data_IF_952797349054
#
_entry.id   IF_952797349054
#
_cell.length_a   1.000
_cell.length_b   1.000
_cell.length_c   1.000
_cell.angle_alpha   90.00
_cell.angle_beta   90.00
_cell.angle_gamma   90.00
#
_symmetry.space_group_name_H-M   'P 1'
#
loop_
_entity.id
_entity.type
_entity.pdbx_description
1 polymer ?
#
# COMPACT_ATOMS: atom_id res chain seq x y z
N UNK A 1 -19.68 -17.23 14.11
CA UNK A 1 -17.93 -17.66 13.97
C UNK A 1 -17.58 -16.55 15.07
N UNK A 2 -16.19 -16.82 15.74
CA UNK A 2 -15.45 -16.34 16.43
C UNK A 2 -14.74 -15.29 15.77
N UNK A 3 -14.71 -14.25 15.89
CA UNK A 3 -14.02 -12.69 15.07
C UNK A 3 -12.47 -13.16 15.24
N UNK A 4 -11.49 -13.96 14.79
CA UNK A 4 -10.48 -13.63 15.27
C UNK A 4 -9.70 -12.26 14.44
N UNK A 5 -9.42 -11.29 14.95
CA UNK A 5 -8.91 -10.36 14.92
C UNK A 5 -7.85 -10.25 15.82
N UNK A 6 -7.48 -11.29 16.34
CA UNK A 6 -6.09 -11.43 17.27
C UNK A 6 -4.52 -11.19 16.56
N UNK A 7 -3.48 -10.90 17.05
CA UNK A 7 -2.13 -10.48 16.28
C UNK A 7 -1.74 -12.06 16.05
N UNK A 8 -2.40 -12.86 16.89
CA UNK A 8 -1.87 -14.45 16.50
C UNK A 8 -2.60 -14.95 15.65
N UNK A 9 -3.26 -14.98 15.07
CA UNK A 9 -4.62 -15.52 14.40
C UNK A 9 -4.18 -14.74 12.87
N UNK A 10 -3.21 -14.00 12.61
CA UNK A 10 -3.17 -13.71 10.88
C UNK A 10 -1.85 -14.53 10.59
N UNK A 11 -1.90 -14.39 9.15
CA UNK A 11 -1.10 -15.17 8.36
C UNK A 11 0.14 -14.61 8.52
N UNK A 12 1.42 -15.06 8.33
CA UNK A 12 3.08 -14.61 8.18
C UNK A 12 2.89 -13.41 7.10
N UNK A 13 3.17 -12.10 7.19
CA UNK A 13 3.62 -11.64 6.16
C UNK A 13 4.66 -10.12 6.63
N UNK A 14 4.66 -9.71 5.43
CA UNK A 14 6.08 -8.64 5.31
C UNK A 14 5.07 -7.53 5.87
N UNK A 15 6.10 -7.17 6.78
CA UNK A 15 5.33 -5.35 7.15
C UNK A 15 6.58 -4.64 6.25
N UNK A 16 6.02 -3.85 5.27
CA UNK A 16 6.22 -2.86 4.47
C UNK A 16 6.37 -1.62 4.87
N UNK A 17 7.18 -0.57 4.61
CA UNK A 17 7.30 0.55 4.47
C UNK A 17 6.18 1.26 4.33
N UNK A 18 5.63 2.32 5.19
CA UNK A 18 4.69 3.41 4.86
C UNK A 18 5.06 3.58 3.82
N UNK A 19 3.54 4.55 2.98
CA UNK A 19 3.47 5.40 1.79
C UNK A 19 4.23 6.15 2.28
N UNK A 20 4.35 7.37 3.38
CA UNK A 20 5.00 8.36 3.60
C UNK A 20 6.68 8.38 3.44
N UNK A 21 6.90 6.83 4.11
CA UNK A 21 8.46 6.49 3.91
C UNK A 21 8.73 6.30 2.69
N UNK A 22 8.08 5.60 1.99
CA UNK A 22 8.46 4.97 0.50
C UNK A 22 8.39 6.69 -0.50
N UNK A 23 7.27 7.36 -0.13
CA UNK A 23 7.25 8.69 -1.05
C UNK A 23 8.99 9.55 -0.80
N UNK A 24 9.19 9.16 0.60
CA UNK A 24 10.33 9.95 1.02
C UNK A 24 12.18 9.61 0.16
N UNK A 25 11.13 8.69 -0.42
CA UNK A 25 12.84 8.06 -1.30
C UNK A 25 12.96 8.39 -3.16
N UNK A 26 11.99 9.30 -3.58
CA UNK A 26 11.30 10.05 -4.47
C UNK A 26 11.84 9.06 -5.54
N UNK A 27 11.46 7.89 -5.25
CA UNK A 27 11.67 6.50 -6.80
C UNK A 27 10.21 5.95 -6.42
N UNK A 28 9.62 6.19 -7.54
CA UNK A 28 8.57 5.51 -7.90
C UNK A 28 8.48 3.94 -8.27
N UNK A 29 9.38 3.61 -8.80
CA UNK A 29 9.90 1.77 -9.33
C UNK A 29 10.24 1.43 -8.07
N UNK A 30 10.59 1.66 -6.70
CA UNK A 30 10.65 0.91 -5.52
C UNK A 30 8.98 0.49 -4.79
N UNK A 31 8.07 1.75 -5.39
CA UNK A 31 6.71 1.31 -5.10
C UNK A 31 5.96 0.47 -5.90
N UNK A 32 6.82 0.67 -7.32
CA UNK A 32 5.89 -0.61 -8.05
C UNK A 32 6.52 -2.15 -7.81
N UNK A 33 7.81 -1.93 -7.17
CA UNK A 33 8.54 -3.29 -7.02
C UNK A 33 7.67 -4.13 -5.61
N UNK A 34 7.17 -2.69 -4.69
CA UNK A 34 6.41 -2.96 -3.54
C UNK A 34 4.90 -3.45 -3.69
N UNK A 35 4.35 -3.07 -4.36
CA UNK A 35 3.12 -3.48 -5.05
C UNK A 35 3.21 -5.20 -5.36
N UNK A 36 4.20 -5.14 -6.21
CA UNK A 36 4.34 -6.65 -6.80
C UNK A 36 4.60 -7.33 -5.95
N UNK A 37 5.68 -7.43 -4.57
CA UNK A 37 5.85 -8.03 -3.57
C UNK A 37 4.69 -8.12 -2.80
N UNK A 38 3.98 -7.15 -2.89
CA UNK A 38 2.73 -7.20 -2.11
C UNK A 38 1.25 -8.17 -2.31
N UNK A 39 1.42 -8.26 -3.86
CA UNK A 39 0.46 -8.96 -5.09
C UNK A 39 0.78 -10.54 -4.36
N UNK A 40 2.53 -10.76 -4.32
CA UNK A 40 2.21 -12.10 -4.44
C UNK A 40 2.27 -12.57 -3.15
N UNK A 41 1.86 -11.80 -1.98
CA UNK A 41 1.94 -12.29 -0.82
C UNK A 41 -0.03 -12.46 -0.69
N UNK A 42 -0.74 -11.45 -1.94
CA UNK A 42 -2.30 -11.36 -1.20
C UNK A 42 -2.67 -12.99 -2.29
N UNK A 43 -1.80 -13.06 -3.25
CA UNK A 43 -1.80 -14.94 -3.65
C UNK A 43 -1.51 -15.57 -3.52
N UNK A 44 -0.77 -15.72 -2.21
CA UNK A 44 -0.37 -16.43 -1.27
C UNK A 44 -1.72 -16.79 -0.13
N UNK A 45 -2.38 -15.73 -0.01
CA UNK A 45 -3.39 -15.65 0.83
C UNK A 45 -4.71 -16.20 0.41
N UNK A 46 -4.62 -16.13 -0.94
CA UNK A 46 -5.92 -16.44 -1.25
C UNK A 46 -6.84 -14.93 -1.48
N UNK A 47 -6.11 -13.89 -1.26
CA UNK A 47 -6.64 -12.58 -1.23
C UNK A 47 -7.03 -12.11 -2.63
N UNK A 48 -7.91 -11.67 -3.02
CA UNK A 48 -8.33 -11.41 -4.72
C UNK A 48 -8.19 -9.21 -4.59
N UNK A 49 -8.32 -9.14 -4.07
CA UNK A 49 -8.58 -7.50 -3.76
C UNK A 49 -7.63 -7.12 -2.47
N UNK A 50 -6.74 -6.10 -2.59
CA UNK A 50 -6.13 -5.25 -1.49
C UNK A 50 -6.73 -3.91 -1.46
N UNK A 51 -6.96 -3.57 -0.05
CA UNK A 51 -7.64 -2.11 0.27
C UNK A 51 -6.39 -1.46 0.38
N UNK A 52 -5.79 -1.04 -0.57
CA UNK A 52 -4.56 -0.12 -0.95
C UNK A 52 -4.62 0.76 -2.99
N UNK A 53 -3.95 1.35 -3.10
CA UNK A 53 -3.12 2.48 -1.57
C UNK A 53 -3.85 3.57 -1.66
N UNK A 54 -3.45 3.97 -0.06
CA UNK A 54 -4.17 5.60 0.06
C UNK A 54 -3.55 7.10 -0.94
N UNK A 55 -4.11 7.54 -1.40
CA UNK A 55 -3.88 8.33 -1.90
C UNK A 55 -4.50 10.07 -1.62
N UNK A 56 -4.98 10.02 -0.38
CA UNK A 56 -5.67 11.32 0.06
C UNK A 56 -4.14 12.47 0.10
N UNK A 57 -4.78 13.52 0.03
CA UNK A 57 -3.72 14.88 0.07
C UNK A 57 -3.47 14.92 1.37
N UNK A 58 -2.38 15.22 1.92
CA UNK A 58 -1.96 15.90 2.92
C UNK A 58 -2.44 17.02 3.33
N UNK A 59 -3.10 17.59 3.65
CA UNK A 59 -3.87 18.67 4.15
C UNK A 59 -3.43 19.65 5.60
N UNK A 60 -2.86 18.85 6.29
CA UNK A 60 -2.94 19.05 7.62
C UNK A 60 -1.74 18.28 8.28
N UNK A 61 -0.72 18.47 8.89
CA UNK A 61 0.59 17.85 9.65
C UNK A 61 -0.34 16.83 10.29
N UNK A 62 -1.39 17.91 11.10
CA UNK A 62 -2.49 16.57 12.40
C UNK A 62 -2.70 15.87 12.16
N UNK A 63 -3.33 15.36 11.22
CA UNK A 63 -3.82 13.73 10.22
C UNK A 63 -3.47 12.55 10.63
N UNK A 64 -3.93 12.41 11.60
CA UNK A 64 -3.52 10.95 12.19
C UNK A 64 -3.42 9.51 10.93
N UNK A 65 -3.88 9.74 9.94
CA UNK A 65 -3.56 8.69 9.13
C UNK A 65 -2.33 9.49 7.94
N UNK A 66 -1.63 10.19 8.13
CA UNK A 66 -0.77 11.24 7.10
C UNK A 66 0.04 9.69 6.82
N UNK A 67 0.54 9.33 7.65
CA UNK A 67 1.79 8.65 7.36
C UNK A 67 1.22 6.46 6.45
N UNK A 68 0.06 6.55 6.06
CA UNK A 68 -0.66 5.47 5.18
C UNK A 68 -0.93 6.76 3.97
N UNK A 69 -0.45 7.59 3.32
CA UNK A 69 -0.81 8.60 2.01
C UNK A 69 0.90 8.96 1.98
N UNK A 70 0.75 9.64 0.25
CA UNK A 70 2.43 9.70 -0.10
C UNK A 70 2.88 10.84 0.40
N UNK A 71 2.08 11.89 -0.07
CA UNK A 71 2.39 13.21 0.08
C UNK A 71 1.38 14.57 0.25
N UNK A 72 1.97 15.39 0.38
CA UNK A 72 0.75 16.78 0.32
C UNK A 72 0.82 17.45 -1.02
N UNK A 73 1.82 16.95 -1.88
CA UNK A 73 2.14 17.07 -3.20
C UNK A 73 1.34 16.41 -4.19
N UNK A 74 0.71 16.46 -5.35
CA UNK A 74 -0.38 15.88 -5.99
C UNK A 74 -0.03 15.18 -7.09
N UNK A 75 0.81 15.79 -7.44
CA UNK A 75 1.97 15.13 -8.50
C UNK A 75 2.60 13.68 -7.91
N UNK A 76 3.31 13.89 -6.87
CA UNK A 76 4.50 12.83 -6.38
C UNK A 76 3.03 12.20 -5.84
N UNK A 77 2.21 12.26 -5.54
CA UNK A 77 1.30 11.16 -4.84
C UNK A 77 0.34 11.03 -5.97
N UNK A 78 0.31 10.96 -7.26
CA UNK A 78 -0.17 10.41 -8.27
C UNK A 78 0.97 9.46 -8.92
N UNK A 79 2.06 9.77 -8.95
CA UNK A 79 3.37 8.91 -9.45
C UNK A 79 3.60 7.98 -8.56
N UNK A 80 3.55 7.68 -7.50
CA UNK A 80 3.32 6.87 -6.31
C UNK A 80 2.72 5.98 -6.25
N UNK A 81 1.32 6.50 -6.32
CA UNK A 81 -0.30 5.82 -6.04
C UNK A 81 -0.32 5.06 -7.43
N UNK A 82 0.04 5.64 -8.78
CA UNK A 82 -0.14 4.70 -9.50
C UNK A 82 1.04 3.77 -10.19
N UNK A 83 2.41 3.76 -9.93
CA UNK A 83 3.20 2.81 -9.43
C UNK A 83 2.69 1.72 -8.43
N UNK A 84 2.21 1.90 -7.53
CA UNK A 84 2.22 1.01 -6.96
C UNK A 84 0.48 -0.05 -7.37
N UNK A 85 -0.10 0.77 -7.55
CA UNK A 85 -1.46 0.22 -8.18
C UNK A 85 -0.88 -0.42 -9.64
N UNK A 86 -0.13 -0.19 -10.20
CA UNK A 86 0.29 -1.40 -11.17
C UNK A 86 1.28 -2.68 -11.05
N UNK A 87 1.95 -2.07 -10.05
CA UNK A 87 3.03 -3.48 -9.29
C UNK A 87 1.58 -4.44 -8.77
N UNK A 88 0.53 -4.08 -8.04
CA UNK A 88 -0.28 -4.72 -7.51
C UNK A 88 -1.01 -5.36 -8.32
N UNK A 89 -1.40 -5.24 -9.59
CA UNK A 89 -2.16 -5.32 -10.50
C UNK A 89 -1.52 -6.30 -11.78
N UNK A 90 -0.42 -5.95 -11.70
CA UNK A 90 0.81 -7.01 -12.67
C UNK A 90 0.38 -8.25 -12.41
N UNK A 91 -0.14 -8.71 -10.83
CA UNK A 91 0.05 -10.18 -10.55
C UNK A 91 -1.12 -10.60 -10.84
N UNK A 92 -2.58 -9.60 -10.84
CA UNK A 92 -3.55 -9.98 -11.30
C UNK A 92 -4.83 -9.46 -9.85
N UNK A 93 -4.13 -8.85 -8.49
CA UNK A 93 -4.81 -8.31 -7.74
C UNK A 93 -5.58 -7.30 -7.67
N UNK A 94 -6.59 -7.38 -7.69
CA UNK A 94 -7.66 -5.67 -7.46
C UNK A 94 -6.62 -4.29 -6.83
N UNK A 95 -7.25 -3.50 -6.45
CA UNK A 95 -6.79 -2.22 -5.94
C UNK A 95 -8.28 -1.81 -5.80
N UNK A 96 -8.33 -1.40 -4.04
CA UNK A 96 -9.80 -0.53 -4.08
C UNK A 96 -9.44 0.56 -3.47
#
# INVERSE_FOLDING_TARGET
AAGGFGVADNEHSTAFPTSATAASSWNPENTYRMGEAIAEECLASGVDVLLAPGVNIKRSPLCGRNFEYYSEDPLLSGMFGSAFVRGVQSKGIGCS
#
